data_IF_854577937840
#
_entry.id   IF_854577937840
#
_cell.length_a   1.000
_cell.length_b   1.000
_cell.length_c   1.000
_cell.angle_alpha   90.00
_cell.angle_beta   90.00
_cell.angle_gamma   90.00
#
_symmetry.space_group_name_H-M   'P 1'
#
loop_
_entity.id
_entity.type
_entity.pdbx_description
1 polymer ?
#
# COMPACT_ATOMS: atom_id res chain seq x y z
N UNK A 1 -14.49 -17.62 -10.17
CA UNK A 1 -15.54 -16.97 -9.29
C UNK A 1 -14.58 -16.22 -8.16
N UNK A 2 -14.50 -15.25 -7.77
CA UNK A 2 -13.38 -14.86 -6.83
C UNK A 2 -14.38 -15.16 -5.82
N UNK A 3 -13.87 -15.85 -4.78
CA UNK A 3 -14.33 -15.79 -2.98
C UNK A 3 -13.96 -14.73 -2.61
N UNK A 4 -15.14 -14.19 -1.68
CA UNK A 4 -15.16 -13.41 -0.85
C UNK A 4 -15.40 -13.75 0.61
N UNK A 5 -14.82 -12.75 1.54
CA UNK A 5 -14.81 -13.23 3.46
C UNK A 5 -15.30 -11.72 3.72
N UNK A 6 -15.94 -11.92 4.82
CA UNK A 6 -16.03 -10.70 5.48
C UNK A 6 -16.03 -11.02 6.48
N UNK A 7 -15.34 -9.88 7.33
CA UNK A 7 -15.29 -9.28 8.43
C UNK A 7 -15.55 -8.26 9.48
N UNK A 8 -16.19 -8.44 10.35
CA UNK A 8 -17.08 -7.61 11.11
C UNK A 8 -16.75 -7.74 13.26
N UNK A 9 -16.91 -5.97 13.34
CA UNK A 9 -16.63 -5.26 14.43
C UNK A 9 -18.01 -4.78 14.59
N UNK A 10 -18.47 -4.08 15.81
CA UNK A 10 -19.14 -3.46 16.50
C UNK A 10 -19.34 -2.02 15.65
N UNK A 11 -17.89 -1.77 15.06
CA UNK A 11 -17.91 -0.23 14.57
C UNK A 11 -17.70 -0.34 12.91
N UNK A 12 -16.44 -1.61 12.35
CA UNK A 12 -16.63 -1.79 11.29
C UNK A 12 -16.81 -2.94 10.42
N UNK A 13 -16.72 -3.51 8.88
CA UNK A 13 -17.60 -4.29 8.60
C UNK A 13 -16.38 -4.16 7.23
N UNK A 14 -15.60 -5.36 7.05
CA UNK A 14 -14.55 -5.37 6.04
C UNK A 14 -14.82 -6.52 4.89
N UNK A 15 -14.78 -6.05 3.33
CA UNK A 15 -14.86 -7.27 2.91
C UNK A 15 -13.63 -7.42 1.91
N UNK A 16 -12.99 -8.70 1.67
CA UNK A 16 -11.89 -8.87 1.33
C UNK A 16 -12.14 -10.05 0.12
N UNK A 17 -10.93 -10.16 -0.91
CA UNK A 17 -11.46 -11.41 -1.85
C UNK A 17 -10.36 -11.88 -1.62
N UNK A 18 -10.17 -13.45 -2.07
CA UNK A 18 -8.77 -14.29 -2.91
C UNK A 18 -8.42 -13.68 -3.84
N UNK A 19 -8.63 -12.74 -5.11
CA UNK A 19 -8.05 -12.56 -5.98
C UNK A 19 -7.06 -11.35 -5.53
N UNK A 20 -5.97 -11.77 -5.38
CA UNK A 20 -4.96 -10.59 -5.04
C UNK A 20 -4.88 -10.24 -3.38
N UNK A 21 -5.61 -11.19 -2.66
CA UNK A 21 -5.59 -10.83 -1.34
C UNK A 21 -6.46 -9.14 -1.16
N UNK A 22 -7.35 -9.00 -1.54
CA UNK A 22 -7.95 -7.36 -1.93
C UNK A 22 -8.66 -6.97 -0.98
N UNK A 23 -8.16 -5.76 -0.51
CA UNK A 23 -9.17 -5.29 0.66
C UNK A 23 -9.77 -4.47 -0.21
N UNK A 24 -11.78 -5.11 -0.54
CA UNK A 24 -12.70 -4.52 -1.55
C UNK A 24 -13.34 -3.75 -0.85
N UNK A 25 -13.43 -3.37 0.46
CA UNK A 25 -14.46 -2.79 1.44
C UNK A 25 -14.26 -2.23 2.46
N UNK A 26 -14.23 -0.96 3.34
CA UNK A 26 -13.73 -1.00 4.69
C UNK A 26 -14.69 0.25 5.25
N UNK A 27 -16.24 -0.42 5.77
CA UNK A 27 -17.00 0.33 6.21
C UNK A 27 -17.07 1.06 7.25
N UNK A 28 -17.58 2.26 7.50
CA UNK A 28 -18.31 2.43 8.96
C UNK A 28 -19.31 2.19 9.25
N UNK A 29 -19.96 1.47 10.14
CA UNK A 29 -21.47 0.87 10.22
C UNK A 29 -22.15 2.41 10.85
N UNK A 30 -21.49 2.78 11.73
CA UNK A 30 -23.01 4.10 11.84
C UNK A 30 -23.29 5.07 11.18
N UNK A 31 -22.06 5.36 9.94
CA UNK A 31 -22.18 6.40 8.83
C UNK A 31 -22.90 5.65 7.64
N UNK A 32 -22.91 4.23 7.69
CA UNK A 32 -23.03 3.36 6.63
C UNK A 32 -21.90 3.85 5.51
N UNK A 33 -20.61 4.25 5.39
CA UNK A 33 -19.77 4.56 4.87
C UNK A 33 -18.67 3.83 4.44
N UNK A 34 -18.81 4.01 3.36
CA UNK A 34 -17.08 3.42 2.85
C UNK A 34 -15.77 3.83 2.37
N UNK A 35 -15.35 3.70 2.97
CA UNK A 35 -14.03 4.50 3.31
C UNK A 35 -12.72 4.39 1.79
N UNK A 36 -13.51 3.12 0.74
CA UNK A 36 -12.32 2.76 0.19
C UNK A 36 -13.19 3.18 -1.03
N UNK A 37 -12.56 3.92 -2.41
CA UNK A 37 -13.20 3.79 -3.97
C UNK A 37 -13.96 2.56 -4.18
N UNK A 38 -15.41 2.94 -4.65
CA UNK A 38 -16.43 1.92 -5.07
C UNK A 38 -15.82 1.33 -6.29
N UNK A 39 -15.80 0.17 -6.45
CA UNK A 39 -15.36 -1.18 -7.76
C UNK A 39 -16.57 -1.89 -7.83
N UNK A 40 -17.67 -1.92 -7.54
CA UNK A 40 -18.61 -2.48 -8.04
C UNK A 40 -19.40 -2.73 -9.66
N UNK A 41 -18.99 -1.80 -9.92
CA UNK A 41 -19.53 -1.88 -11.82
C UNK A 41 -18.08 -1.34 -12.33
N UNK A 42 -17.03 -1.95 -11.89
CA UNK A 42 -15.57 -1.81 -12.49
C UNK A 42 -14.97 -3.33 -12.83
N UNK A 43 -14.55 -3.51 -14.00
CA UNK A 43 -14.18 -4.70 -15.06
C UNK A 43 -12.67 -5.65 -13.41
N UNK A 44 -12.69 -6.68 -13.57
CA UNK A 44 -11.37 -7.12 -12.94
C UNK A 44 -10.31 -6.72 -13.48
N UNK A 45 -10.24 -6.43 -15.01
CA UNK A 45 -8.81 -6.50 -15.36
C UNK A 45 -8.58 -4.82 -15.04
N UNK A 46 -9.67 -3.56 -15.47
CA UNK A 46 -9.05 -2.57 -14.83
C UNK A 46 -8.69 -2.81 -13.45
N UNK A 47 -9.63 -3.12 -12.32
CA UNK A 47 -9.03 -3.41 -10.96
C UNK A 47 -7.71 -3.81 -10.93
N UNK A 48 -7.21 -4.94 -11.39
CA UNK A 48 -6.04 -5.55 -11.72
C UNK A 48 -5.07 -4.70 -12.18
N UNK A 49 -5.45 -3.68 -13.11
CA UNK A 49 -4.35 -2.92 -14.02
C UNK A 49 -3.92 -1.50 -13.12
N UNK A 50 -4.92 -1.26 -12.36
CA UNK A 50 -4.54 -0.26 -11.18
C UNK A 50 -4.94 -0.95 -9.65
N UNK A 51 -4.09 -2.35 -9.69
CA UNK A 51 -3.69 -2.91 -8.12
C UNK A 51 -5.10 -2.45 -7.22
N UNK A 52 -6.23 -2.16 -7.20
CA UNK A 52 -7.04 -0.96 -6.68
C UNK A 52 -6.96 -2.35 -5.30
N UNK A 53 -7.31 -2.18 -4.15
CA UNK A 53 -6.67 -2.73 -3.03
C UNK A 53 -6.07 -4.05 -2.76
N UNK A 54 -5.80 -4.37 -3.96
CA UNK A 54 -4.60 -5.53 -4.25
C UNK A 54 -3.26 -5.30 -2.63
N UNK A 55 -3.09 -6.78 -2.60
CA UNK A 55 -1.69 -6.89 -2.11
C UNK A 55 -0.14 -6.95 -3.01
N UNK A 56 0.29 -5.79 -3.13
CA UNK A 56 1.59 -5.73 -4.34
C UNK A 56 2.07 -6.40 -3.95
N UNK A 57 3.16 -7.07 -4.78
CA UNK A 57 4.66 -8.08 -4.83
C UNK A 57 4.69 -8.06 -5.77
N UNK A 58 5.95 -9.53 -5.41
CA UNK A 58 7.42 -9.61 -4.77
C UNK A 58 7.59 -8.48 -4.77
N UNK A 59 7.46 -7.06 -5.18
CA UNK A 59 8.56 -5.76 -4.90
C UNK A 59 7.73 -4.75 -5.34
N UNK A 60 6.87 -3.97 -4.43
CA UNK A 60 6.34 -2.93 -4.53
C UNK A 60 7.07 -1.67 -4.74
N UNK A 61 6.11 -1.17 -6.27
CA UNK A 61 7.05 0.22 -6.76
C UNK A 61 7.52 -0.43 -7.80
N UNK A 62 8.65 0.36 -8.62
CA UNK A 62 9.66 0.06 -9.56
C UNK A 62 10.87 -0.30 -8.69
N UNK A 63 11.51 -1.63 -9.97
CA UNK A 63 12.32 -2.33 -9.50
C UNK A 63 13.45 -2.49 -10.81
N UNK A 64 14.52 -1.60 -10.77
CA UNK A 64 15.33 -2.15 -11.87
C UNK A 64 16.08 -3.49 -11.31
N UNK A 65 16.13 -4.15 -12.59
CA UNK A 65 17.17 -5.04 -13.16
C UNK A 65 17.96 -5.04 -14.03
N UNK A 66 19.02 -6.02 -13.88
CA UNK A 66 20.11 -5.39 -14.94
C UNK A 66 19.90 -7.31 -15.33
N UNK A 67 19.98 -7.99 -16.38
CA UNK A 67 19.99 -9.02 -16.76
C UNK A 67 21.95 -9.43 -16.91
N UNK A 68 21.84 -10.32 -16.15
CA UNK A 68 23.86 -10.95 -15.82
C UNK A 68 23.98 -11.42 -17.23
N UNK A 69 23.31 -11.75 -17.82
CA UNK A 69 24.24 -12.44 -19.59
C UNK A 69 23.65 -11.55 -20.29
N UNK A 70 23.47 -10.70 -20.33
CA UNK A 70 23.57 -9.57 -21.55
C UNK A 70 23.55 -8.15 -21.04
N UNK A 71 24.04 -7.72 -20.39
CA UNK A 71 23.76 -6.81 -19.60
C UNK A 71 21.87 -5.35 -19.86
N UNK A 72 21.46 -6.03 -20.29
CA UNK A 72 20.09 -5.52 -20.43
C UNK A 72 19.62 -5.04 -18.98
N UNK A 73 18.55 -3.52 -18.86
CA UNK A 73 18.17 -3.03 -17.80
C UNK A 73 16.24 -3.36 -18.37
N UNK A 74 16.04 -4.04 -17.39
CA UNK A 74 14.77 -4.06 -17.30
C UNK A 74 14.11 -3.36 -16.13
N UNK A 75 12.86 -2.65 -16.37
CA UNK A 75 12.24 -2.22 -15.27
C UNK A 75 10.68 -2.76 -14.62
N UNK A 76 10.47 -3.42 -14.35
CA UNK A 76 9.34 -3.63 -13.42
C UNK A 76 8.60 -2.91 -12.61
N UNK A 77 7.18 -3.17 -12.45
CA UNK A 77 6.30 -2.24 -11.68
C UNK A 77 5.16 -3.13 -11.00
N UNK A 78 5.81 -3.12 -9.49
CA UNK A 78 4.96 -4.04 -8.57
C UNK A 78 4.54 -5.29 -8.99
N UNK A 79 5.79 -5.74 -9.12
CA UNK A 79 5.55 -7.26 -9.31
C UNK A 79 5.67 -8.07 -10.50
N UNK A 80 5.42 -7.05 -12.13
CA UNK A 80 5.42 -7.18 -13.31
C UNK A 80 4.88 -8.35 -13.23
N UNK A 81 5.66 -9.59 -14.30
CA UNK A 81 4.30 -10.88 -14.35
C UNK A 81 4.13 -11.87 -13.31
N UNK A 82 4.51 -11.48 -12.03
CA UNK A 82 4.75 -12.50 -10.94
C UNK A 82 3.85 -11.54 -9.77
N UNK A 83 3.37 -10.44 -10.21
CA UNK A 83 2.38 -9.88 -9.57
C UNK A 83 1.25 -10.15 -8.65
N UNK A 84 1.27 -10.23 -7.31
CA UNK A 84 0.53 -10.80 -6.11
C UNK A 84 -1.01 -10.32 -6.30
N UNK A 85 -0.88 -8.69 -6.71
CA UNK A 85 -2.27 -8.34 -6.82
C UNK A 85 -3.16 -9.30 -7.78
N UNK A 86 -2.57 -10.26 -8.91
CA UNK A 86 -3.31 -10.71 -9.90
C UNK A 86 -3.55 -11.81 -9.97
N UNK A 87 -2.53 -12.37 -8.51
CA UNK A 87 -2.75 -13.89 -8.27
C UNK A 87 -4.52 -14.04 -7.77
N UNK A 88 -4.95 -15.56 -7.72
CA UNK A 88 -5.64 -16.41 -6.90
C UNK A 88 -4.98 -16.55 -5.41
N UNK A 89 -5.03 -16.21 -4.39
CA UNK A 89 -4.59 -16.53 -3.37
C UNK A 89 -5.55 -17.64 -2.11
N UNK A 90 -5.08 -18.52 -1.87
CA UNK A 90 -6.09 -19.63 -1.14
C UNK A 90 -5.93 -19.23 0.45
N UNK A 91 -7.33 -18.80 0.60
CA UNK A 91 -8.00 -18.62 2.13
C UNK A 91 -8.00 -19.44 2.93
N UNK A 92 -6.72 -19.51 4.25
CA UNK A 92 -6.83 -20.69 4.82
C UNK A 92 -7.43 -20.48 6.12
N UNK A 93 -7.98 -21.96 6.59
CA UNK A 93 -9.03 -21.38 8.04
C UNK A 93 -8.49 -20.86 9.00
N UNK A 94 -8.89 -20.54 9.59
CA UNK A 94 -8.85 -19.87 10.96
C UNK A 94 -9.75 -19.72 11.78
N UNK A 95 -9.53 -20.45 13.01
CA UNK A 95 -10.31 -20.39 14.33
C UNK A 95 -10.46 -18.97 15.22
N UNK A 96 -9.82 -17.83 14.66
CA UNK A 96 -10.73 -16.74 14.89
C UNK A 96 -11.24 -15.55 14.09
N UNK A 97 -12.36 -15.88 15.00
CA UNK A 97 -13.68 -15.35 13.55
C UNK A 97 -13.20 -13.73 13.15
N UNK A 98 -12.19 -12.79 13.25
CA UNK A 98 -12.08 -11.67 12.72
C UNK A 98 -10.90 -12.17 12.45
N UNK A 99 -10.54 -12.31 11.74
CA UNK A 99 -9.01 -12.85 11.04
C UNK A 99 -9.38 -14.09 9.84
N UNK A 100 -8.63 -13.04 8.58
CA UNK A 100 -8.60 -14.09 7.50
C UNK A 100 -7.17 -14.10 6.99
N UNK A 101 -6.63 -15.45 7.01
CA UNK A 101 -5.06 -15.79 6.36
C UNK A 101 -5.55 -15.77 4.60
N UNK A 102 -4.71 -15.01 3.75
CA UNK A 102 -4.46 -15.88 2.63
C UNK A 102 -2.82 -15.88 2.17
N UNK A 103 -3.10 -17.24 1.05
CA UNK A 103 -1.40 -17.31 1.09
C UNK A 103 -1.02 -17.48 -0.52
N UNK A 104 0.25 -17.62 -1.02
CA UNK A 104 0.35 -17.84 -2.18
C UNK A 104 1.54 -18.09 -2.23
N UNK A 105 2.05 -19.13 -3.24
CA UNK A 105 3.32 -18.96 -3.84
C UNK A 105 4.08 -18.68 -4.80
N UNK A 106 5.47 -18.34 -5.13
CA UNK A 106 6.16 -18.03 -6.85
C UNK A 106 7.18 -18.82 -6.12
N UNK A 107 6.93 -19.62 -7.89
CA UNK A 107 8.24 -20.17 -8.20
C UNK A 107 9.66 -19.79 -8.59
N UNK A 108 10.87 -20.01 -8.33
CA UNK A 108 12.46 -19.83 -8.45
C UNK A 108 11.66 -19.26 -9.97
N UNK A 109 12.77 -18.27 -10.54
CA UNK A 109 13.07 -17.72 -11.10
C UNK A 109 11.29 -16.55 -11.85
N UNK A 110 10.26 -16.97 -11.06
CA UNK A 110 8.72 -16.24 -11.61
C UNK A 110 9.69 -14.90 -11.49
N UNK A 111 8.77 -13.74 -12.17
CA UNK A 111 9.23 -12.68 -12.12
C UNK A 111 10.35 -11.83 -12.14
N UNK A 112 11.16 -12.97 -13.07
CA UNK A 112 13.01 -13.01 -12.51
C UNK A 112 13.78 -13.09 -11.44
N UNK A 113 13.02 -13.09 -10.27
CA UNK A 113 13.16 -13.02 -8.69
C UNK A 113 14.00 -14.93 -8.39
N UNK A 114 14.95 -14.61 -7.57
CA UNK A 114 15.41 -15.67 -7.47
C UNK A 114 14.52 -16.75 -5.73
N UNK A 115 14.64 -17.92 -6.04
CA UNK A 115 13.95 -18.90 -5.18
C UNK A 115 12.89 -18.75 -4.96
N UNK A 116 12.42 -20.26 -4.63
CA UNK A 116 10.84 -20.13 -4.18
C UNK A 116 10.19 -19.67 -2.90
N UNK A 117 9.24 -18.69 -2.83
CA UNK A 117 8.73 -17.71 -1.85
C UNK A 117 6.78 -17.90 -1.89
N UNK A 118 6.83 -18.33 -0.62
CA UNK A 118 6.03 -18.31 0.31
C UNK A 118 5.28 -17.35 0.86
N UNK A 119 4.09 -16.28 0.19
CA UNK A 119 3.36 -15.26 0.43
C UNK A 119 2.40 -15.73 1.95
N UNK A 120 2.18 -14.40 2.61
CA UNK A 120 1.17 -14.70 3.52
C UNK A 120 0.67 -13.34 3.80
N UNK A 121 -0.49 -13.01 4.29
CA UNK A 121 -1.38 -11.24 4.10
C UNK A 121 -2.47 -12.21 5.34
N UNK A 122 -1.77 -11.93 6.67
CA UNK A 122 -3.23 -11.68 7.70
C UNK A 122 -4.18 -10.90 7.81
N UNK A 123 -5.41 -10.67 7.85
CA UNK A 123 -6.26 -9.21 7.85
C UNK A 123 -7.06 -9.75 9.24
N UNK A 124 -6.76 -8.72 10.48
CA UNK A 124 -7.49 -8.76 11.95
C UNK A 124 -8.26 -7.65 12.26
N UNK A 125 -9.44 -7.82 12.31
CA UNK A 125 -10.20 -6.92 11.93
C UNK A 125 -10.68 -6.77 13.70
N UNK A 126 -9.90 -5.69 14.07
CA UNK A 126 -10.55 -5.10 15.52
C UNK A 126 -12.12 -4.10 15.93
N UNK A 127 -12.29 -3.08 17.33
CA UNK A 127 -13.09 -2.48 17.03
C UNK A 127 -13.38 -1.40 15.83
N UNK A 128 -12.20 -0.83 15.73
CA UNK A 128 -11.87 0.47 14.97
C UNK A 128 -10.81 0.03 14.17
N UNK A 129 -10.47 -1.15 14.35
CA UNK A 129 -8.67 -0.82 13.58
C UNK A 129 -8.84 -2.23 12.43
N UNK A 130 -8.44 -2.17 11.15
CA UNK A 130 -7.87 -2.97 10.49
C UNK A 130 -6.20 -3.64 10.65
N UNK A 131 -5.80 -4.35 10.63
CA UNK A 131 -3.93 -4.32 10.95
C UNK A 131 -3.81 -5.46 9.80
N UNK A 132 -3.43 -5.86 9.02
CA UNK A 132 -2.73 -6.21 7.67
C UNK A 132 -1.46 -6.76 7.97
N UNK A 133 -1.05 -7.67 8.58
CA UNK A 133 0.40 -8.91 8.86
C UNK A 133 0.83 -9.19 7.48
N UNK A 134 1.82 -8.77 6.77
CA UNK A 134 2.45 -9.08 5.24
C UNK A 134 3.95 -10.32 5.44
N UNK A 135 3.71 -11.39 5.09
CA UNK A 135 5.08 -12.13 5.68
C UNK A 135 5.84 -13.02 4.09
N UNK A 136 6.52 -13.27 4.13
CA UNK A 136 7.23 -13.53 3.18
C UNK A 136 8.42 -14.29 3.66
N UNK A 137 8.35 -16.14 2.93
CA UNK A 137 9.50 -17.31 3.32
C UNK A 137 10.18 -17.34 2.23
N UNK A 138 11.60 -17.15 2.18
CA UNK A 138 11.93 -17.45 0.51
C UNK A 138 13.13 -18.46 0.55
N UNK A 139 13.28 -19.83 -0.09
CA UNK A 139 14.63 -20.24 -0.50
C UNK A 139 15.99 -19.93 -0.78
N UNK A 140 16.22 -18.55 -1.19
CA UNK A 140 17.10 -18.10 -1.95
C UNK A 140 17.12 -16.29 -1.09
N UNK A 141 18.20 -15.71 -1.40
CA UNK A 141 18.19 -14.73 -1.07
C UNK A 141 17.67 -13.69 -1.80
N UNK A 142 16.31 -12.82 -1.73
CA UNK A 142 15.88 -12.16 -2.78
C UNK A 142 15.04 -11.20 -2.43
N UNK A 143 15.13 -9.95 -3.41
CA UNK A 143 14.62 -8.49 -2.89
C UNK A 143 13.18 -8.60 -2.75
N UNK A 144 12.77 -8.28 -1.62
CA UNK A 144 10.96 -8.54 -1.23
C UNK A 144 10.39 -6.57 -1.11
N UNK A 145 9.58 -6.44 -1.03
CA UNK A 145 8.67 -5.29 -0.83
C UNK A 145 7.30 -5.38 -0.78
N UNK A 146 6.73 -5.80 -0.18
CA UNK A 146 5.22 -5.90 -0.13
C UNK A 146 4.44 -4.53 0.66
N UNK A 147 3.06 -4.09 -0.16
CA UNK A 147 1.93 -3.20 0.55
C UNK A 147 0.80 -4.03 0.50
N UNK A 148 -0.16 -2.97 0.73
CA UNK A 148 -1.76 -2.89 0.44
C UNK A 148 -1.96 -1.51 -0.20
N UNK A 149 -2.62 -1.94 -1.45
CA UNK A 149 -2.79 -0.69 -2.42
C UNK A 149 -4.33 -0.17 -2.26
N UNK A 150 -4.54 0.33 -1.07
CA UNK A 150 -5.98 0.81 -1.02
C UNK A 150 -6.00 2.16 -1.27
N UNK A 151 -7.54 2.42 -2.19
CA UNK A 151 -7.98 3.69 -2.76
C UNK A 151 -8.74 4.50 -2.15
N UNK A 152 -8.60 5.40 -0.75
CA UNK A 152 -8.97 5.60 0.34
C UNK A 152 -9.70 6.87 -0.52
N UNK A 153 -10.87 7.45 -0.36
CA UNK A 153 -11.73 8.07 -0.31
C UNK A 153 -12.49 8.88 0.47
N UNK A 154 -12.63 7.93 2.12
CA UNK A 154 -13.22 8.49 3.04
C UNK A 154 -14.52 8.91 3.15
N UNK A 155 -15.24 8.78 2.03
CA UNK A 155 -16.40 9.36 1.42
C UNK A 155 -16.50 10.88 0.67
N UNK A 156 -15.55 10.88 0.43
CA UNK A 156 -15.46 12.54 -0.27
C UNK A 156 -15.30 12.02 -1.94
N UNK A 157 -15.90 12.88 -3.06
CA UNK A 157 -15.79 13.31 -3.97
C UNK A 157 -14.58 13.02 -5.05
N UNK A 158 -13.54 13.45 -4.14
CA UNK A 158 -12.03 14.39 -4.47
C UNK A 158 -11.37 13.82 -3.78
N UNK A 159 -9.45 13.32 -3.97
CA UNK A 159 -8.70 13.29 -3.15
C UNK A 159 -8.31 15.25 -2.96
N UNK A 160 -8.66 15.85 -3.19
CA UNK A 160 -8.53 17.10 -3.32
C UNK A 160 -9.13 17.91 -1.67
N UNK A 161 -10.63 16.98 -1.58
CA UNK A 161 -11.25 17.37 -0.39
C UNK A 161 -10.62 17.05 0.63
N UNK A 162 -9.60 16.18 0.68
CA UNK A 162 -9.41 15.72 1.97
C UNK A 162 -8.03 16.19 2.87
N UNK A 163 -7.89 16.05 4.21
CA UNK A 163 -6.66 16.82 4.84
C UNK A 163 -5.59 15.39 5.04
N UNK A 164 -3.98 15.97 4.53
CA UNK A 164 -3.61 14.88 4.72
C UNK A 164 -2.04 15.46 6.07
N UNK A 165 -1.74 14.91 7.65
CA UNK A 165 -0.71 14.55 7.90
C UNK A 165 0.12 13.71 7.97
N UNK A 166 1.89 14.00 7.83
CA UNK A 166 2.70 12.77 7.94
C UNK A 166 3.64 13.14 8.67
N UNK A 167 4.12 12.29 9.63
CA UNK A 167 6.05 12.06 9.78
C UNK A 167 6.76 11.59 9.02
N UNK A 168 6.73 12.92 7.80
CA UNK A 168 8.40 12.34 6.80
C UNK A 168 8.58 13.90 6.78
N UNK A 169 10.19 13.74 6.10
CA UNK A 169 11.00 14.88 6.52
C UNK A 169 11.44 14.94 4.56
N UNK A 170 11.12 14.02 4.23
CA UNK A 170 11.66 13.70 2.86
C UNK A 170 11.30 12.94 1.74
N UNK A 171 11.32 12.84 0.68
CA UNK A 171 10.80 12.30 -0.28
C UNK A 171 12.28 11.64 -1.09
N UNK A 172 11.92 10.68 -1.72
CA UNK A 172 12.85 10.15 -2.67
C UNK A 172 12.57 10.81 -4.19
N UNK A 173 13.78 10.88 -4.74
CA UNK A 173 13.79 11.04 -6.04
C UNK A 173 14.47 10.17 -7.29
N UNK A 174 13.05 9.92 -8.44
CA UNK A 174 13.15 9.19 -9.42
C UNK A 174 14.06 9.97 -10.64
N UNK A 175 14.84 9.14 -11.18
CA UNK A 175 15.41 8.86 -12.69
C UNK A 175 14.10 9.02 -13.78
N UNK A 176 14.36 9.81 -14.75
CA UNK A 176 13.39 9.38 -16.40
C UNK A 176 12.31 8.23 -16.10
N UNK A 177 13.02 6.59 -15.60
CA UNK A 177 12.13 5.65 -16.17
C UNK A 177 11.48 5.76 -14.83
N UNK A 178 10.97 6.68 -13.86
CA UNK A 178 10.45 7.05 -12.57
C UNK A 178 10.71 5.79 -11.60
N UNK A 179 12.18 5.30 -11.66
CA UNK A 179 13.11 4.55 -10.48
C UNK A 179 13.35 5.49 -9.68
N UNK A 180 13.39 4.91 -8.10
CA UNK A 180 13.85 5.41 -7.04
C UNK A 180 15.28 5.84 -7.09
N UNK A 181 16.32 6.83 -7.10
CA UNK A 181 17.98 6.80 -7.27
C UNK A 181 18.32 6.58 -5.92
N UNK A 182 17.67 6.37 -4.83
CA UNK A 182 18.44 6.20 -3.67
C UNK A 182 19.18 8.07 -2.56
N UNK A 183 18.69 8.86 -4.17
CA UNK A 183 18.69 10.33 -3.38
C UNK A 183 17.14 10.44 -2.90
N UNK A 184 17.63 11.90 -2.02
CA UNK A 184 16.31 12.21 -1.12
C UNK A 184 16.10 13.72 -1.27
N UNK A 185 15.14 14.30 -1.39
CA UNK A 185 15.01 16.05 -1.18
C UNK A 185 13.94 16.49 0.16
N UNK A 186 14.62 17.09 1.24
CA UNK A 186 13.36 17.68 1.71
C UNK A 186 12.12 18.37 1.46
N UNK A 187 11.21 18.09 2.50
CA UNK A 187 9.93 18.34 1.90
C UNK A 187 9.69 19.76 2.84
N UNK A 188 10.58 20.02 3.74
CA UNK A 188 10.15 21.39 4.37
C UNK A 188 10.19 22.84 3.46
N UNK A 189 9.20 23.37 4.38
CA UNK A 189 8.41 24.53 3.21
C UNK A 189 7.89 24.47 1.45
N UNK A 190 7.88 23.20 1.18
CA UNK A 190 7.99 22.97 -0.04
C UNK A 190 5.75 22.38 0.02
N UNK A 191 5.23 22.29 -1.48
CA UNK A 191 3.93 21.89 -1.49
C UNK A 191 4.23 20.02 -0.92
N UNK A 192 4.69 19.73 -0.42
CA UNK A 192 5.01 18.43 -0.42
C UNK A 192 5.16 18.09 1.14
N UNK A 193 5.28 19.23 1.81
CA UNK A 193 5.14 19.37 3.45
C UNK A 193 3.55 18.92 4.24
N UNK A 194 3.63 17.59 4.49
CA UNK A 194 2.24 17.38 5.48
C UNK A 194 2.39 17.25 7.15
N UNK A 195 4.37 17.78 7.22
CA UNK A 195 4.23 17.91 9.28
C UNK A 195 3.09 18.18 9.41
N UNK A 196 2.16 19.48 8.99
CA UNK A 196 1.21 19.61 9.93
C UNK A 196 0.28 19.27 9.01
N UNK A 197 -1.12 18.94 9.36
CA UNK A 197 -1.87 18.80 8.51
C UNK A 197 -2.75 19.66 7.69
N UNK A 198 -2.74 19.49 6.38
CA UNK A 198 -3.07 20.44 5.26
C UNK A 198 -3.91 19.51 3.98
N UNK A 199 -4.77 20.71 3.63
CA UNK A 199 -5.47 20.03 2.26
C UNK A 199 -4.67 19.48 1.26
N UNK A 200 -5.35 18.17 0.50
CA UNK A 200 -4.53 17.70 -0.44
C UNK A 200 -4.60 18.82 -2.05
N UNK A 201 -5.64 19.49 -2.07
CA UNK A 201 -6.12 20.66 -2.51
C UNK A 201 -4.95 21.10 -3.01
N UNK A 202 -4.61 22.08 -2.00
CA UNK A 202 -3.20 22.84 -2.07
C UNK A 202 -2.06 22.32 -2.62
N UNK A 203 -1.65 20.96 -2.52
CA UNK A 203 -0.19 20.30 -3.10
C UNK A 203 -0.76 19.97 -4.68
N UNK A 204 -1.94 19.57 -4.88
CA UNK A 204 -2.16 19.31 -6.49
C UNK A 204 -2.01 20.63 -6.70
N UNK A 205 -2.65 21.92 -6.37
CA UNK A 205 -2.26 22.80 -7.33
C UNK A 205 -0.88 22.86 -7.63
N UNK A 206 0.00 22.77 -7.10
CA UNK A 206 0.90 22.42 -7.17
C UNK A 206 1.59 21.85 -8.48
N UNK A 207 0.80 20.30 -8.08
CA UNK A 207 1.31 19.16 -9.10
C UNK A 207 -0.09 18.95 -9.47
N UNK A 208 -0.50 19.50 -10.44
CA UNK A 208 -1.66 18.99 -11.43
C UNK A 208 -1.74 17.76 -12.22
N UNK A 209 -0.42 16.93 -12.33
CA UNK A 209 0.14 15.43 -12.67
C UNK A 209 -0.90 14.84 -11.31
N UNK A 210 -0.80 15.33 -10.77
CA UNK A 210 -0.96 14.28 -9.62
C UNK A 210 0.29 14.37 -8.67
N UNK A 211 0.08 13.50 -7.15
CA UNK A 211 1.15 13.62 -6.51
C UNK A 211 1.17 11.72 -6.54
N UNK A 212 2.71 11.36 -7.32
CA UNK A 212 3.25 9.97 -7.24
C UNK A 212 4.77 10.15 -6.45
N UNK A 213 4.54 9.74 -5.09
CA UNK A 213 5.84 10.39 -4.40
C UNK A 213 6.19 9.75 -3.16
N UNK A 214 7.15 8.25 -2.87
CA UNK A 214 7.61 7.87 -2.03
C UNK A 214 8.29 8.57 -0.89
N UNK A 215 7.46 8.59 0.38
CA UNK A 215 7.98 9.47 1.45
C UNK A 215 9.07 8.85 2.44
N UNK A 216 10.20 8.75 3.08
CA UNK A 216 11.41 8.01 3.84
C UNK A 216 10.30 8.87 5.18
N UNK A 217 10.11 7.16 5.83
CA UNK A 217 9.62 7.39 6.94
C UNK A 217 10.89 7.53 8.28
N UNK A 218 10.71 8.48 9.63
CA UNK A 218 11.61 8.68 10.26
C UNK A 218 11.85 7.52 11.35
N UNK A 219 11.04 6.43 11.81
CA UNK A 219 10.87 5.15 12.39
C UNK A 219 10.50 3.97 11.40
N UNK A 220 11.14 3.73 10.85
CA UNK A 220 11.47 1.80 10.17
C UNK A 220 12.20 1.06 11.09
N UNK A 221 11.89 0.37 12.12
CA UNK A 221 12.25 -0.30 13.20
C UNK A 221 11.77 -2.07 12.87
N UNK A 222 12.59 -2.26 11.69
CA UNK A 222 12.23 -3.60 11.41
C UNK A 222 11.75 -5.18 12.49
N UNK A 223 12.72 -5.04 13.52
CA UNK A 223 12.79 -5.64 14.73
C UNK A 223 11.59 -6.43 15.38
N UNK A 224 10.80 -4.94 15.25
CA UNK A 224 9.46 -4.95 16.45
C UNK A 224 8.09 -4.72 15.39
N UNK A 225 7.27 -5.65 16.20
CA UNK A 225 5.87 -5.73 15.23
C UNK A 225 4.89 -4.24 15.72
N UNK A 226 5.81 -3.48 16.08
CA UNK A 226 5.00 -2.35 16.87
C UNK A 226 4.99 -1.45 16.16
N UNK A 227 4.02 -1.02 15.43
CA UNK A 227 3.85 0.13 14.02
C UNK A 227 3.92 1.37 14.56
N UNK A 228 4.52 2.09 13.98
CA UNK A 228 4.58 3.43 14.54
C UNK A 228 3.16 4.55 13.81
N UNK A 229 2.63 5.28 14.34
CA UNK A 229 1.83 5.97 13.41
C UNK A 229 2.56 7.15 12.82
N UNK A 230 2.37 6.77 11.20
CA UNK A 230 3.40 8.11 10.15
C UNK A 230 2.35 8.50 9.49
N UNK A 231 1.13 8.24 9.30
CA UNK A 231 0.29 8.99 8.98
C UNK A 231 -1.19 9.53 9.18
N UNK A 232 -1.61 10.69 8.97
CA UNK A 232 -3.30 10.61 9.25
C UNK A 232 -4.27 11.53 7.71
N UNK A 233 -5.19 10.90 7.65
CA UNK A 233 -6.08 11.12 6.30
C UNK A 233 -7.31 11.47 7.06
N UNK A 234 -7.96 12.77 6.41
CA UNK A 234 -8.88 13.28 7.18
C UNK A 234 -10.05 13.86 6.07
N UNK A 235 -11.46 13.46 6.22
CA UNK A 235 -12.21 13.72 5.82
C UNK A 235 -12.93 14.88 6.77
N UNK A 236 -12.93 16.28 6.31
CA UNK A 236 -13.16 17.02 7.57
C UNK A 236 -15.25 17.31 7.39
N UNK A 237 -15.51 17.23 5.94
CA UNK A 237 -17.13 17.21 5.89
C UNK A 237 -17.63 15.89 6.77
N UNK A 238 -17.10 14.77 7.00
CA UNK A 238 -18.06 13.93 7.89
C UNK A 238 -17.18 13.52 9.42
N UNK A 239 -16.22 14.37 9.47
CA UNK A 239 -15.24 14.33 10.92
C UNK A 239 -14.70 12.39 10.60
N UNK A 240 -14.95 11.99 9.46
CA UNK A 240 -13.82 10.53 9.68
C UNK A 240 -12.30 10.55 9.63
N UNK A 241 -11.23 9.96 9.88
CA UNK A 241 -10.26 10.08 9.96
C UNK A 241 -9.73 8.94 9.77
N UNK A 242 -8.47 8.70 9.01
CA UNK A 242 -7.52 7.35 8.96
C UNK A 242 -6.40 7.49 9.78
N UNK A 243 -6.00 7.20 10.66
CA UNK A 243 -4.75 7.02 11.00
C UNK A 243 -4.00 5.40 10.32
N UNK A 244 -3.23 5.80 9.95
CA UNK A 244 -2.23 4.66 9.34
C UNK A 244 -0.40 4.70 10.12
N UNK A 245 -0.41 3.65 10.50
CA UNK A 245 0.33 3.12 11.38
C UNK A 245 1.24 2.15 10.64
N UNK A 246 2.76 2.10 10.76
CA UNK A 246 3.45 0.85 10.15
C UNK A 246 4.95 0.12 10.83
N UNK A 247 5.43 -1.06 10.29
CA UNK A 247 6.63 -0.55 10.68
C UNK A 247 7.83 -0.60 8.94
N UNK A 248 7.07 -0.84 7.76
CA UNK A 248 7.75 -0.06 6.83
C UNK A 248 8.28 0.89 7.03
N UNK A 249 9.46 1.32 5.82
CA UNK A 249 10.63 2.62 5.90
C UNK A 249 9.92 3.29 5.57
N UNK A 250 9.25 3.51 4.36
CA UNK A 250 8.33 4.29 3.15
C UNK A 250 7.11 3.90 3.13
N UNK A 251 6.40 5.14 2.73
CA UNK A 251 4.98 5.54 2.22
C UNK A 251 4.70 6.37 1.01
N UNK A 252 4.23 5.66 0.55
CA UNK A 252 3.86 6.29 -1.19
C UNK A 252 2.66 6.79 -1.06
N UNK A 253 2.25 8.16 -1.74
CA UNK A 253 1.49 8.78 -1.97
C UNK A 253 0.88 8.65 -3.14
N UNK A 254 -0.11 8.51 -3.48
CA UNK A 254 -0.59 8.45 -4.91
C UNK A 254 -1.67 8.61 -4.83
N UNK A 255 -2.23 10.17 -5.72
CA UNK A 255 -3.48 11.01 -5.70
C UNK A 255 -4.21 10.30 -6.80
N UNK A 256 -4.42 8.86 -7.36
CA UNK A 256 -5.23 8.45 -8.63
C UNK A 256 -5.41 9.09 -9.98
N UNK A 257 -4.02 9.73 -10.10
CA UNK A 257 -4.20 10.69 -11.45
C UNK A 257 -4.17 10.17 -12.80
N UNK A 258 -4.00 8.57 -12.55
CA UNK A 258 -4.20 8.05 -13.77
C UNK A 258 -5.37 6.65 -14.05
N UNK A 259 -6.69 7.04 -12.86
CA UNK A 259 -7.47 6.50 -13.15
C UNK A 259 -8.32 6.89 -14.40
N UNK A 260 -8.49 5.80 -15.49
CA UNK A 260 -9.43 6.00 -16.19
C UNK A 260 -11.03 5.22 -16.39
N UNK A 261 -11.96 5.93 -17.13
CA UNK A 261 -13.72 5.74 -17.19
C UNK A 261 -13.36 4.33 -16.95
N UNK A 262 -14.51 3.01 -16.35
CA UNK A 262 -15.74 3.97 -15.54
C UNK A 262 -15.00 5.14 -14.19
N UNK A 263 -13.54 4.58 -14.05
CA UNK A 263 -13.13 5.43 -12.71
C UNK A 263 -12.85 6.77 -13.13
N UNK A 264 -12.51 7.63 -12.06
CA UNK A 264 -12.48 9.29 -12.20
C UNK A 264 -11.03 9.47 -12.06
N UNK A 265 -10.18 10.53 -12.37
CA UNK A 265 -8.62 10.65 -11.92
C UNK A 265 -9.28 11.55 -10.36
N UNK A 266 -8.33 11.68 -9.63
CA UNK A 266 -8.07 12.11 -8.15
C UNK A 266 -9.55 12.01 -7.37
N UNK A 267 -10.15 10.91 -7.62
CA UNK A 267 -11.42 10.55 -6.71
C UNK A 267 -10.96 10.28 -5.25
N UNK A 268 -9.87 9.36 -5.48
CA UNK A 268 -8.93 8.62 -4.34
C UNK A 268 -7.49 9.03 -3.83
N UNK A 269 -6.79 8.54 -2.99
CA UNK A 269 -5.58 8.50 -2.62
C UNK A 269 -5.28 7.69 -2.53
N UNK A 270 -3.69 7.02 -2.66
CA UNK A 270 -3.32 5.65 -1.85
C UNK A 270 -2.06 5.74 -1.17
N UNK A 271 -1.98 4.83 0.00
CA UNK A 271 -1.12 5.61 1.10
C UNK A 271 -0.52 4.50 1.40
N UNK A 272 0.30 3.86 0.70
CA UNK A 272 0.91 2.29 0.66
C UNK A 272 2.53 2.62 1.23
N UNK A 273 2.36 1.47 2.65
CA UNK A 273 3.59 1.91 3.50
C UNK A 273 3.99 0.48 2.91
N UNK A 274 5.63 0.42 2.79
CA UNK A 274 6.28 -0.44 1.43
C UNK A 274 7.83 -0.60 1.73
N UNK A 275 8.73 -0.96 1.40
CA UNK A 275 10.08 -1.11 1.45
C UNK A 275 10.24 -0.01 0.69
N UNK A 276 11.59 0.52 0.55
CA UNK A 276 12.35 1.71 -0.18
C UNK A 276 12.19 1.43 -1.72
N UNK A 277 11.57 1.81 -2.63
CA UNK A 277 11.23 1.59 -4.03
C UNK A 277 12.68 1.38 -4.74
N UNK A 278 12.66 0.23 -5.59
CA UNK A 278 14.33 0.34 -5.83
C UNK A 278 14.98 -0.13 -4.66
N UNK A 279 14.92 -0.09 -3.93
CA UNK A 279 16.48 -0.35 -2.74
C UNK A 279 17.05 -1.13 -2.85
N UNK A 280 16.96 -2.45 -4.14
CA UNK A 280 18.27 -3.13 -3.94
C UNK A 280 19.37 -2.36 -5.09
N UNK A 281 18.86 -1.33 -5.60
CA UNK A 281 20.18 -0.66 -6.32
C UNK A 281 20.78 0.66 -5.99
N UNK A 282 20.16 0.79 -4.67
CA UNK A 282 20.46 2.09 -3.91
C UNK A 282 21.02 1.57 -2.48
N UNK A 283 21.56 2.93 -1.87
CA UNK A 283 22.56 2.44 -0.52
C UNK A 283 21.58 2.84 0.80
N UNK A 284 20.10 3.28 0.55
CA UNK A 284 19.54 3.24 1.80
C UNK A 284 18.22 2.30 1.84
N UNK A 285 17.86 1.38 0.84
CA UNK A 285 17.59 0.09 1.05
C UNK A 285 18.09 -0.63 0.45
N UNK A 286 19.59 -0.78 -0.01
CA UNK A 286 20.11 -2.22 -0.31
C UNK A 286 20.19 -3.16 0.78
N UNK A 287 20.60 -2.93 2.11
CA UNK A 287 20.69 -3.95 3.33
C UNK A 287 19.28 -4.40 4.08
N UNK A 288 18.01 -3.36 3.24
CA UNK A 288 16.47 -3.74 3.74
C UNK A 288 15.39 -4.34 2.72
N UNK A 289 16.12 -4.47 1.53
CA UNK A 289 15.14 -4.85 0.77
C UNK A 289 15.50 -6.57 0.41
N UNK A 290 16.27 -7.04 1.15
CA UNK A 290 16.32 -8.37 1.06
C UNK A 290 16.05 -9.56 2.29
N UNK A 291 15.61 -10.36 1.73
CA UNK A 291 15.49 -11.70 2.65
C UNK A 291 16.26 -12.89 2.49
N UNK A 292 16.61 -12.90 3.02
CA UNK A 292 17.85 -13.87 3.59
C UNK A 292 16.76 -15.63 2.81
N UNK A 293 17.74 -16.53 2.47
CA UNK A 293 17.82 -17.63 1.97
C UNK A 293 16.89 -18.83 3.91
N UNK A 294 15.55 -18.79 3.43
CA UNK A 294 15.24 -20.13 5.24
C UNK A 294 14.68 -18.83 5.88
N UNK A 295 14.56 -17.37 5.74
CA UNK A 295 14.35 -16.48 6.57
C UNK A 295 12.91 -16.18 6.31
N UNK A 296 11.69 -15.82 7.37
CA UNK A 296 10.43 -15.21 7.73
C UNK A 296 10.81 -13.45 7.16
N UNK A 297 10.08 -13.23 6.78
CA UNK A 297 10.22 -11.27 6.95
C UNK A 297 8.61 -11.42 7.43
N UNK A 298 8.68 -10.06 8.47
CA UNK A 298 6.90 -9.96 8.56
C UNK A 298 7.24 -8.29 8.82
N UNK A 299 6.19 -7.97 8.70
CA UNK A 299 5.61 -6.28 8.35
C UNK A 299 4.11 -6.22 8.72
N UNK A 300 3.89 -5.10 9.11
CA UNK A 300 2.84 -4.37 9.46
C UNK A 300 2.38 -3.10 9.34
N UNK A 301 1.09 -3.16 8.52
CA UNK A 301 0.14 -1.99 8.16
C UNK A 301 -1.09 -1.93 9.25
N UNK A 302 -1.35 -0.92 10.14
CA UNK A 302 -2.40 -0.99 10.89
C UNK A 302 -3.35 0.61 9.83
N UNK A 303 -4.47 0.08 10.04
CA UNK A 303 -5.49 1.55 9.73
C UNK A 303 -6.45 1.41 10.66
N UNK A 304 -5.93 2.25 11.74
CA UNK A 304 -7.49 2.79 12.45
C UNK A 304 -8.20 4.32 12.15
N UNK A 305 -9.66 3.58 12.37
CA UNK A 305 -10.34 4.61 11.85
C UNK A 305 -10.78 5.36 13.23
N UNK A 306 -10.87 6.70 13.46
CA UNK A 306 -11.54 7.54 14.44
C UNK A 306 -12.65 8.36 13.53
N UNK A 307 -14.26 8.37 14.08
CA UNK A 307 -15.02 9.14 13.62
C UNK A 307 -14.98 10.04 15.01
N UNK A 308 -15.35 11.46 14.28
CA UNK A 308 -15.45 12.84 15.15
C UNK A 308 -16.67 13.62 14.56
N UNK A 309 -16.83 14.24 15.41
CA UNK A 309 -17.75 15.31 14.98
C UNK A 309 -17.33 16.51 13.55
N UNK A 310 -18.39 16.40 12.64
CA UNK A 310 -18.26 17.16 11.03
C UNK A 310 -17.65 18.41 11.76
N UNK A 311 -17.07 19.52 11.37
CA UNK A 311 -16.49 20.31 11.74
C UNK A 311 -17.44 21.40 10.72
N UNK A 312 -18.15 22.45 11.67
CA UNK A 312 -19.26 23.22 10.74
C UNK A 312 -18.30 23.91 9.68
#
# INVERSE_FOLDING_TARGET
MSNVTHLESPKLAVTLSNRGARLVQLLVKRQNLSLLLDTAQVSTDLIDQFCIGGTVGPFAGRLRRVDASNGQSAVSLHGGEAALHRADWLLEHSSEPNVAIYTVSRRHGEGGLPGDRDFSVAYTLSDNSLVIDLSVTTTHDTPISLTNHAYFTLGATSASALSLQMNAKSVLLTDSEQCATGRSMSVAGTPLDFARERLLGDALMAYPGGLDHSYVLASGRRDVLVPDRVAALTNRANGVSLDIATTHPCLQIYTASKLTSPLRPFTAICLEAQGFPNGPNHALGRSESWVAAGQTTKQRIVYRITEGSPTQ
#
